data_IF_857224728833
#
_entry.id   IF_857224728833
#
_cell.length_a   1.000
_cell.length_b   1.000
_cell.length_c   1.000
_cell.angle_alpha   90.00
_cell.angle_beta   90.00
_cell.angle_gamma   90.00
#
_symmetry.space_group_name_H-M   'P 1'
#
loop_
_entity.id
_entity.type
_entity.pdbx_description
1 polymer ?
#
# COMPACT_ATOMS: atom_id res chain seq x y z
N UNK A 1 1.15 3.42 -2.63
CA UNK A 1 0.87 3.59 -3.96
C UNK A 1 0.15 4.11 -4.64
N UNK A 2 0.00 5.39 -5.49
CA UNK A 2 -0.87 6.27 -5.96
C UNK A 2 -0.14 6.17 -7.38
N UNK A 3 -1.38 5.82 -7.95
CA UNK A 3 -1.29 5.83 -9.72
C UNK A 3 -1.80 6.90 -10.30
N UNK A 4 -0.96 7.08 -11.18
CA UNK A 4 -1.05 8.64 -12.20
C UNK A 4 -1.07 7.82 -13.23
N UNK A 5 -1.93 7.37 -14.35
CA UNK A 5 -1.97 7.20 -15.19
C UNK A 5 -1.92 8.02 -16.21
N UNK A 6 -1.15 8.31 -16.78
CA UNK A 6 -0.87 9.37 -18.33
C UNK A 6 -1.17 8.68 -19.69
N UNK A 7 -1.59 9.30 -20.63
CA UNK A 7 -1.67 8.38 -21.69
C UNK A 7 -1.11 7.44 -22.74
N UNK A 8 0.23 7.63 -22.13
CA UNK A 8 1.00 6.95 -22.51
C UNK A 8 1.56 5.74 -22.26
N UNK A 9 0.91 4.57 -21.31
CA UNK A 9 1.39 3.74 -20.58
C UNK A 9 2.38 3.61 -19.44
N UNK A 10 2.96 4.92 -19.39
CA UNK A 10 3.68 5.72 -18.30
C UNK A 10 3.43 5.84 -17.11
N UNK A 11 3.96 5.08 -16.17
CA UNK A 11 3.81 4.93 -14.66
C UNK A 11 4.89 5.77 -13.92
N UNK A 12 4.25 6.54 -12.95
CA UNK A 12 5.62 6.76 -11.90
C UNK A 12 5.14 6.74 -10.40
N UNK A 13 6.27 6.16 -9.60
CA UNK A 13 5.32 5.91 -8.31
C UNK A 13 6.57 6.49 -7.38
N UNK A 14 5.29 6.87 -6.98
CA UNK A 14 6.16 7.84 -5.36
C UNK A 14 6.12 6.40 -4.00
N UNK A 15 6.77 6.76 -3.51
CA UNK A 15 7.04 5.38 -2.25
C UNK A 15 5.85 6.13 -0.97
N UNK A 16 5.16 5.77 -0.54
CA UNK A 16 4.59 6.20 0.89
C UNK A 16 5.01 5.16 2.00
N UNK A 17 5.67 3.73 1.55
CA UNK A 17 6.30 3.00 2.48
C UNK A 17 7.10 2.69 1.68
N UNK A 18 8.60 2.45 2.09
CA UNK A 18 9.55 2.03 1.12
C UNK A 18 10.71 1.46 2.01
N UNK A 19 10.56 0.00 2.17
CA UNK A 19 11.44 -0.99 3.20
C UNK A 19 13.66 -0.44 2.84
N UNK A 20 13.93 0.66 1.36
CA UNK A 20 14.94 1.02 1.60
C UNK A 20 15.17 1.84 1.93
N UNK A 21 14.15 2.94 2.53
CA UNK A 21 13.89 4.02 3.40
C UNK A 21 14.76 5.49 1.78
N UNK A 22 13.92 5.26 0.91
CA UNK A 22 14.44 6.28 -0.12
C UNK A 22 12.96 7.05 -0.80
N UNK A 23 12.39 7.45 0.06
CA UNK A 23 10.91 8.39 0.09
C UNK A 23 11.05 9.14 -0.93
N UNK A 24 12.26 9.85 -1.21
CA UNK A 24 12.55 11.10 -2.55
C UNK A 24 12.46 10.56 -3.85
N UNK A 25 12.73 9.20 -3.33
CA UNK A 25 13.18 8.28 -5.32
C UNK A 25 11.88 8.05 -6.00
N UNK A 26 11.91 8.38 -6.93
CA UNK A 26 10.84 8.17 -8.24
C UNK A 26 10.84 6.98 -8.92
N UNK A 27 10.50 6.13 -9.14
CA UNK A 27 10.64 5.01 -10.33
C UNK A 27 9.61 5.33 -11.20
N UNK A 28 9.39 5.06 -12.77
CA UNK A 28 9.27 5.45 -13.70
C UNK A 28 9.08 4.31 -14.88
N UNK A 29 7.76 3.65 -14.80
CA UNK A 29 7.89 2.48 -15.54
C UNK A 29 7.01 2.90 -16.89
N UNK A 30 7.53 2.27 -17.54
CA UNK A 30 6.32 2.18 -19.15
C UNK A 30 5.93 0.48 -19.73
N UNK A 31 5.03 0.44 -19.46
CA UNK A 31 3.98 -1.16 -19.48
C UNK A 31 3.50 -1.34 -20.85
N UNK A 32 3.99 -2.54 -21.55
CA UNK A 32 3.59 -2.31 -22.79
C UNK A 32 2.71 -4.24 -22.28
N UNK A 33 1.43 -4.36 -23.23
CA UNK A 33 1.13 -5.42 -23.02
C UNK A 33 1.89 -6.96 -23.89
N UNK A 34 2.23 -7.90 -23.51
CA UNK A 34 2.87 -8.84 -24.47
C UNK A 34 1.47 -9.58 -25.21
N UNK A 35 2.26 -10.60 -25.84
CA UNK A 35 1.25 -11.64 -27.29
C UNK A 35 0.52 -12.62 -26.17
N UNK A 36 0.81 -13.07 -25.29
CA UNK A 36 -0.07 -13.59 -24.18
C UNK A 36 -0.89 -13.28 -23.25
N UNK A 37 -0.79 -11.60 -23.16
CA UNK A 37 -1.79 -10.94 -22.13
C UNK A 37 -1.43 -10.39 -20.84
N UNK A 38 0.07 -10.94 -20.81
CA UNK A 38 0.79 -10.54 -19.58
C UNK A 38 1.19 -9.18 -20.04
N UNK A 39 1.57 -8.21 -19.23
CA UNK A 39 2.49 -6.44 -19.24
C UNK A 39 3.84 -6.95 -19.11
N UNK A 40 4.23 -6.14 -19.96
CA UNK A 40 5.91 -6.16 -19.56
C UNK A 40 5.73 -4.68 -19.17
N UNK A 41 6.64 -4.49 -18.08
CA UNK A 41 6.97 -2.99 -17.30
C UNK A 41 8.71 -3.03 -17.26
N UNK A 42 9.17 -1.94 -18.45
CA UNK A 42 10.32 -1.49 -17.86
C UNK A 42 10.59 -0.43 -17.83
N UNK A 43 11.63 -0.28 -17.06
CA UNK A 43 12.51 1.27 -16.42
C UNK A 43 13.80 1.08 -15.90
N UNK A 44 14.33 2.63 -15.29
CA UNK A 44 15.33 2.27 -14.77
C UNK A 44 15.30 2.99 -13.64
N UNK A 45 16.50 2.03 -12.47
CA UNK A 45 16.26 2.74 -11.10
C UNK A 45 17.91 2.57 -10.50
N UNK A 46 18.34 3.31 -9.33
CA UNK A 46 19.70 3.54 -9.09
C UNK A 46 19.39 2.21 -8.18
N UNK A 47 21.01 1.53 -8.14
CA UNK A 47 21.65 0.32 -7.09
C UNK A 47 21.77 0.23 -5.54
N UNK A 48 20.47 0.69 -5.22
CA UNK A 48 20.78 0.45 -3.69
C UNK A 48 21.70 -0.10 -3.11
N UNK A 49 21.69 -1.61 -3.51
CA UNK A 49 22.67 -2.21 -2.71
C UNK A 49 24.23 -1.93 -3.01
N UNK A 50 24.73 -1.15 -4.29
CA UNK A 50 26.04 -0.44 -4.99
C UNK A 50 25.67 1.02 -4.65
N UNK A 51 26.09 1.32 -3.64
CA UNK A 51 26.01 2.63 -3.56
C UNK A 51 27.17 3.29 -4.86
N UNK A 52 26.78 4.05 -5.48
CA UNK A 52 27.94 4.73 -6.39
C UNK A 52 27.49 3.74 -7.91
N UNK A 53 27.38 3.03 -7.76
CA UNK A 53 26.90 2.10 -9.24
C UNK A 53 26.12 2.63 -10.38
N UNK A 54 26.25 2.55 -11.50
CA UNK A 54 25.57 3.43 -12.61
C UNK A 54 24.07 2.81 -12.25
N UNK A 55 22.85 3.57 -12.90
CA UNK A 55 21.29 3.19 -13.15
C UNK A 55 21.62 1.91 -13.60
N UNK A 56 20.44 1.69 -13.62
CA UNK A 56 20.68 0.26 -13.98
C UNK A 56 19.11 0.22 -14.66
N UNK A 57 18.96 -0.55 -15.88
CA UNK A 57 17.81 -1.02 -16.30
C UNK A 57 16.84 -2.38 -15.91
N UNK A 58 15.32 -2.46 -15.69
CA UNK A 58 14.96 -3.34 -15.33
C UNK A 58 13.87 -3.72 -16.13
N UNK A 59 13.65 -5.18 -15.97
CA UNK A 59 12.56 -5.87 -16.38
C UNK A 59 11.54 -6.35 -15.61
N UNK A 60 10.38 -6.34 -15.72
CA UNK A 60 9.06 -6.89 -14.79
C UNK A 60 7.97 -7.20 -15.68
N UNK A 61 7.47 -8.77 -15.55
CA UNK A 61 6.60 -9.39 -16.36
C UNK A 61 5.26 -9.61 -15.05
N UNK A 62 4.08 -8.83 -15.50
CA UNK A 62 2.76 -8.66 -14.29
C UNK A 62 2.06 -9.66 -15.08
N UNK A 63 1.76 -10.88 -14.44
CA UNK A 63 0.43 -11.72 -14.91
C UNK A 63 -0.76 -11.03 -13.84
N UNK A 64 -1.83 -10.84 -14.70
CA UNK A 64 -3.04 -10.66 -14.20
C UNK A 64 -3.52 -11.90 -13.39
N UNK A 65 -3.94 -12.02 -12.11
CA UNK A 65 -4.47 -13.41 -11.75
C UNK A 65 -6.19 -13.19 -11.26
N UNK A 66 -6.71 -14.19 -11.58
CA UNK A 66 -7.76 -14.07 -11.07
C UNK A 66 -8.62 -13.50 -9.98
N UNK A 67 -9.58 -13.06 -9.25
CA UNK A 67 -9.67 -13.09 -8.05
C UNK A 67 -10.14 -14.47 -7.81
N UNK A 68 -9.57 -14.33 -6.18
CA UNK A 68 -10.12 -15.55 -5.09
C UNK A 68 -11.53 -14.80 -4.46
N UNK A 69 -12.05 -16.21 -4.76
CA UNK A 69 -13.29 -15.70 -4.08
C UNK A 69 -13.40 -15.46 -2.53
N UNK A 70 -14.31 -14.25 -2.05
CA UNK A 70 -14.49 -14.12 -1.15
C UNK A 70 -15.73 -14.29 -0.30
N UNK A 71 -15.87 -13.80 0.78
CA UNK A 71 -16.94 -14.40 1.72
C UNK A 71 -17.81 -14.50 1.01
N UNK A 72 -18.50 -13.25 0.16
CA UNK A 72 -19.78 -12.81 -0.76
C UNK A 72 -19.94 -14.48 -1.70
N UNK A 73 -19.08 -14.91 -2.03
CA UNK A 73 -19.63 -16.36 -2.63
C UNK A 73 -19.10 -16.38 -3.99
N UNK A 74 -19.73 -16.93 -5.23
CA UNK A 74 -19.16 -17.28 -6.24
C UNK A 74 -19.58 -15.95 -7.31
N UNK A 75 -19.00 -15.74 -8.13
CA UNK A 75 -18.78 -14.33 -8.81
C UNK A 75 -19.18 -13.26 -7.85
N UNK A 76 -18.95 -12.87 -6.52
CA UNK A 76 -19.46 -11.90 -6.27
C UNK A 76 -17.88 -11.30 -5.44
N UNK A 77 -17.89 -9.93 -5.32
CA UNK A 77 -16.84 -9.65 -4.40
C UNK A 77 -16.71 -8.12 -3.69
N UNK A 78 -15.95 -7.69 -2.74
CA UNK A 78 -16.05 -6.52 -2.12
C UNK A 78 -14.21 -6.34 -2.20
N UNK A 79 -14.29 -5.03 -2.41
CA UNK A 79 -12.56 -4.24 -2.84
C UNK A 79 -12.57 -3.21 -2.10
N UNK A 80 -11.60 -2.96 -0.83
CA UNK A 80 -11.32 -1.80 -0.69
C UNK A 80 -9.90 -1.34 0.18
N UNK A 81 -9.57 0.05 0.03
CA UNK A 81 -8.21 0.32 0.48
C UNK A 81 -8.26 1.13 2.09
N UNK A 82 -8.04 1.11 3.15
CA UNK A 82 -7.79 1.80 4.12
C UNK A 82 -6.47 2.56 4.56
N UNK A 83 -6.08 3.76 4.50
CA UNK A 83 -5.31 4.32 4.85
C UNK A 83 -5.05 5.26 6.18
N UNK A 84 -4.14 4.61 7.18
CA UNK A 84 -4.09 5.29 8.72
C UNK A 84 -4.23 6.74 8.82
N UNK A 85 -5.31 7.27 9.70
CA UNK A 85 -4.96 8.60 9.69
C UNK A 85 -3.76 9.17 10.46
N UNK A 86 -3.58 10.15 10.29
CA UNK A 86 -2.50 10.90 11.31
C UNK A 86 -2.63 12.36 11.07
N UNK A 87 -3.08 12.59 12.70
CA UNK A 87 -3.32 14.40 12.02
C UNK A 87 -2.42 14.74 12.70
N UNK A 88 -1.16 14.98 11.83
CA UNK A 88 0.21 15.63 12.28
C UNK A 88 0.24 17.13 12.75
N UNK A 89 0.28 17.79 13.45
CA UNK A 89 0.29 19.05 14.19
C UNK A 89 1.76 19.22 14.71
N UNK A 90 2.76 19.46 13.82
CA UNK A 90 3.97 19.86 13.76
C UNK A 90 4.46 21.00 13.92
N UNK A 91 5.20 21.64 14.90
CA UNK A 91 5.87 23.12 14.79
C UNK A 91 7.53 22.99 14.27
N UNK A 92 8.36 23.54 13.97
CA UNK A 92 9.43 23.64 12.87
C UNK A 92 9.86 23.02 13.88
N UNK A 93 11.29 22.46 12.98
CA UNK A 93 12.00 21.02 13.58
C UNK A 93 11.67 20.04 14.13
N UNK A 94 10.15 20.30 14.77
CA UNK A 94 9.77 19.18 15.38
C UNK A 94 9.54 17.56 14.24
N UNK A 95 9.94 16.43 15.18
CA UNK A 95 9.93 15.29 14.85
C UNK A 95 8.76 14.65 15.49
N UNK A 96 7.88 13.44 15.03
CA UNK A 96 6.91 12.78 15.20
C UNK A 96 7.02 11.76 14.68
N UNK A 97 6.89 10.38 15.12
CA UNK A 97 7.04 9.26 14.94
C UNK A 97 5.82 8.91 15.04
N UNK A 98 5.03 8.15 13.38
CA UNK A 98 3.78 7.84 13.26
C UNK A 98 3.94 6.44 12.75
N UNK A 99 2.94 5.53 13.08
CA UNK A 99 3.05 4.06 12.43
C UNK A 99 2.15 4.19 10.82
N UNK A 100 2.31 4.59 9.51
CA UNK A 100 1.83 4.66 8.53
C UNK A 100 1.56 3.04 7.79
N UNK A 101 -0.04 2.71 7.90
CA UNK A 101 -0.53 1.93 7.47
C UNK A 101 -0.69 1.89 6.45
N UNK A 102 -1.62 0.57 5.44
CA UNK A 102 -2.42 0.18 4.45
C UNK A 102 -3.01 -1.01 4.82
N UNK A 103 -4.24 -0.89 4.88
CA UNK A 103 -5.08 -2.32 4.54
C UNK A 103 -5.96 -2.41 3.36
N UNK A 104 -5.95 -3.31 2.29
CA UNK A 104 -6.29 -3.80 0.97
C UNK A 104 -6.91 -4.72 1.00
N UNK A 105 -8.16 -5.29 0.55
CA UNK A 105 -9.02 -6.03 0.93
C UNK A 105 -9.52 -6.26 -0.87
N UNK A 106 -9.22 -7.13 -1.99
CA UNK A 106 -9.61 -7.50 -3.06
C UNK A 106 -10.21 -8.77 -3.02
N UNK A 107 -11.47 -8.92 -2.67
CA UNK A 107 -12.69 -10.11 -2.78
C UNK A 107 -12.14 -11.06 -1.68
N UNK A 108 -11.51 -12.12 -2.09
CA UNK A 108 -11.31 -13.15 -0.68
C UNK A 108 -9.19 -13.17 -0.68
N UNK A 109 -9.16 -11.86 -0.92
CA UNK A 109 -7.54 -11.39 -0.54
C UNK A 109 -7.35 -10.51 0.21
N UNK A 110 -6.18 -10.23 1.49
CA UNK A 110 -5.92 -8.91 1.88
C UNK A 110 -4.97 -9.06 2.65
N UNK A 111 -4.29 -7.73 2.17
CA UNK A 111 -3.20 -7.56 2.21
C UNK A 111 -3.02 -5.99 3.49
N UNK A 112 -1.90 -6.38 4.13
CA UNK A 112 -1.67 -5.29 5.49
C UNK A 112 -0.08 -4.59 5.12
N UNK A 113 0.23 -3.38 5.22
CA UNK A 113 1.79 -2.89 5.23
C UNK A 113 1.92 -1.84 5.94
N UNK A 114 2.64 -2.05 6.87
CA UNK A 114 2.77 -0.87 7.85
C UNK A 114 4.58 -0.46 7.96
N UNK A 115 4.28 0.83 7.62
CA UNK A 115 6.26 1.11 8.26
C UNK A 115 6.11 2.37 9.20
N UNK A 116 6.53 2.28 10.63
CA UNK A 116 6.79 3.05 11.57
C UNK A 116 7.40 4.78 10.85
N UNK A 117 7.54 5.64 10.81
CA UNK A 117 8.13 6.67 10.00
C UNK A 117 8.20 7.90 11.06
N UNK A 118 9.31 8.53 10.70
CA UNK A 118 9.58 9.84 11.48
C UNK A 118 9.03 10.57 10.55
N UNK A 119 8.30 11.42 10.94
CA UNK A 119 7.73 12.80 10.45
C UNK A 119 8.75 14.65 10.76
N UNK A 120 9.19 15.31 9.93
CA UNK A 120 9.62 16.65 10.39
C UNK A 120 9.33 17.33 9.29
N UNK A 121 8.81 18.92 10.30
CA UNK A 121 8.55 19.77 9.66
C UNK A 121 9.68 20.72 9.49
N UNK A 122 10.32 20.96 8.27
CA UNK A 122 11.28 21.46 7.69
C UNK A 122 11.06 23.16 8.23
N UNK A 123 12.55 23.98 8.20
CA UNK A 123 12.61 25.06 8.20
C UNK A 123 11.47 25.99 7.43
N UNK A 124 11.00 27.05 7.11
CA UNK A 124 10.18 27.62 6.34
C UNK A 124 9.11 26.71 5.55
N UNK A 125 9.30 25.26 5.58
CA UNK A 125 8.18 24.51 4.99
C UNK A 125 7.05 24.74 5.89
N UNK A 126 5.63 24.52 4.64
CA UNK A 126 4.61 24.30 5.28
C UNK A 126 3.88 22.89 5.80
N UNK A 127 4.79 22.06 4.54
CA UNK A 127 4.62 20.47 5.12
C UNK A 127 5.26 20.15 5.93
N UNK A 128 4.97 18.82 6.20
CA UNK A 128 5.75 17.38 6.64
C UNK A 128 6.29 16.59 6.08
N UNK A 129 7.57 16.35 6.07
CA UNK A 129 7.91 15.18 5.55
C UNK A 129 8.21 14.07 5.95
N UNK A 130 8.82 12.60 5.38
CA UNK A 130 9.56 11.63 5.60
C UNK A 130 10.55 11.86 6.30
N UNK A 131 10.94 11.72 7.40
CA UNK A 131 12.41 11.93 7.56
C UNK A 131 13.18 10.69 7.25
N UNK A 132 12.66 9.37 7.73
CA UNK A 132 13.02 8.54 7.83
C UNK A 132 12.03 7.11 8.02
N UNK A 133 12.06 6.04 7.21
CA UNK A 133 10.95 5.02 7.95
C UNK A 133 12.20 3.75 8.53
N UNK A 134 11.18 2.88 9.53
CA UNK A 134 12.17 1.81 9.86
C UNK A 134 11.68 0.66 9.03
N UNK A 135 12.14 -0.24 9.72
CA UNK A 135 11.61 -1.95 9.21
C UNK A 135 10.05 -1.65 9.04
N UNK A 136 9.75 -2.25 7.72
CA UNK A 136 8.42 -2.89 7.34
C UNK A 136 7.79 -3.83 7.71
N UNK A 137 6.48 -4.03 8.39
CA UNK A 137 5.97 -5.14 8.46
C UNK A 137 4.69 -5.60 8.10
N UNK A 138 4.41 -6.87 7.32
CA UNK A 138 3.21 -7.35 6.30
C UNK A 138 2.74 -8.40 7.11
N UNK A 139 1.14 -7.84 6.56
CA UNK A 139 0.81 -9.12 6.72
C UNK A 139 -0.53 -9.72 5.53
N UNK A 140 -0.54 -10.99 4.71
CA UNK A 140 -1.03 -11.19 3.79
C UNK A 140 -2.22 -12.44 4.59
N UNK A 141 -3.74 -12.29 4.17
CA UNK A 141 -4.59 -13.40 4.75
C UNK A 141 -5.11 -13.77 3.25
N UNK A 142 -6.08 -14.88 3.06
CA UNK A 142 -6.45 -15.09 1.96
C UNK A 142 -7.98 -15.91 2.57
N UNK A 143 -8.95 -15.90 1.92
CA UNK A 143 -10.22 -16.60 2.45
C UNK A 143 -10.14 -18.53 1.98
N UNK A 144 -10.48 -18.93 2.78
CA UNK A 144 -10.41 -20.59 2.57
C UNK A 144 -12.03 -21.18 2.38
N UNK A 145 -12.54 -21.01 2.09
CA UNK A 145 -14.37 -20.86 1.54
C UNK A 145 -14.66 -20.38 3.36
N UNK A 146 -14.57 -20.73 4.79
CA UNK A 146 -14.94 -20.64 5.58
C UNK A 146 -14.59 -19.30 6.40
N UNK A 147 -13.14 -19.11 5.98
CA UNK A 147 -12.25 -18.14 7.31
C UNK A 147 -11.24 -17.58 6.53
N UNK A 148 -11.16 -16.30 7.15
CA UNK A 148 -9.78 -15.44 6.68
C UNK A 148 -8.14 -16.21 7.33
N UNK A 149 -7.69 -16.84 6.65
CA UNK A 149 -6.54 -17.26 6.79
C UNK A 149 -5.03 -16.59 6.58
N UNK A 150 -4.15 -16.29 7.45
CA UNK A 150 -2.59 -15.46 7.14
C UNK A 150 -1.88 -16.77 6.46
N UNK A 151 -1.46 -15.70 5.14
CA UNK A 151 -0.63 -16.98 4.40
C UNK A 151 0.86 -16.20 4.73
N UNK A 152 1.36 -14.77 5.00
CA UNK A 152 2.48 -14.44 5.37
C UNK A 152 2.56 -13.31 6.52
N UNK A 153 3.15 -13.33 7.34
CA UNK A 153 3.24 -12.37 8.40
C UNK A 153 4.92 -12.39 8.32
N UNK A 154 4.96 -10.77 8.14
CA UNK A 154 6.70 -10.34 8.36
C UNK A 154 6.27 -9.16 8.96
N UNK A 155 7.81 -8.94 9.20
CA UNK A 155 8.56 -7.97 10.03
C UNK A 155 7.96 -7.89 11.77
N UNK A 156 8.51 -7.26 12.43
CA UNK A 156 8.50 -6.98 13.88
C UNK A 156 7.01 -7.06 14.45
N UNK A 157 6.46 -6.46 13.51
CA UNK A 157 5.00 -5.89 13.45
C UNK A 157 3.99 -6.58 13.27
N UNK A 158 3.91 -7.88 12.60
CA UNK A 158 3.54 -8.10 11.75
C UNK A 158 2.31 -9.12 12.07
N UNK A 159 2.19 -10.06 13.43
CA UNK A 159 1.81 -10.77 14.53
C UNK A 159 0.86 -9.79 14.89
N UNK A 160 0.66 -8.40 15.33
CA UNK A 160 0.18 -7.49 15.99
C UNK A 160 -0.82 -6.45 14.98
N UNK A 161 -0.40 -6.59 13.25
CA UNK A 161 -1.19 -5.86 12.33
C UNK A 161 -3.03 -6.53 12.52
N UNK A 162 -3.89 -5.54 12.03
CA UNK A 162 -5.08 -6.02 11.66
C UNK A 162 -5.16 -7.15 10.85
N UNK A 163 -6.12 -7.62 11.25
CA UNK A 163 -6.49 -9.43 10.18
C UNK A 163 -7.91 -8.33 9.18
N UNK A 164 -8.43 -9.59 8.65
CA UNK A 164 -9.49 -9.27 7.61
C UNK A 164 -10.58 -9.10 8.30
N UNK A 165 -10.86 -9.61 9.61
CA UNK A 165 -12.03 -9.91 10.33
C UNK A 165 -11.66 -8.52 11.88
N UNK A 166 -10.90 -7.87 11.56
CA UNK A 166 -10.83 -6.24 12.40
C UNK A 166 -11.42 -5.72 11.36
N UNK A 167 -11.49 -5.47 10.13
CA UNK A 167 -12.41 -4.86 9.58
C UNK A 167 -14.11 -5.15 9.44
N UNK A 168 -15.14 -4.66 9.80
CA UNK A 168 -16.20 -4.43 10.09
C UNK A 168 -17.07 -3.92 8.83
N UNK A 169 -17.39 -5.00 7.83
CA UNK A 169 -18.23 -4.53 7.09
C UNK A 169 -19.14 -3.73 7.38
N UNK A 170 -19.50 -2.64 7.26
CA UNK A 170 -20.69 -1.71 7.33
C UNK A 170 -20.62 -0.67 6.16
N UNK A 171 -21.66 0.19 6.41
CA UNK A 171 -22.07 1.09 5.31
C UNK A 171 -20.93 2.35 5.44
N UNK A 172 -20.68 2.75 6.04
CA UNK A 172 -19.32 3.61 6.74
C UNK A 172 -18.29 3.33 5.14
N UNK A 173 -17.72 1.94 5.40
CA UNK A 173 -16.64 1.15 4.52
C UNK A 173 -16.99 2.15 3.10
N UNK A 174 -18.65 2.24 2.81
CA UNK A 174 -18.68 1.98 0.78
C UNK A 174 -18.96 3.62 0.55
N UNK A 175 -18.31 4.56 1.55
CA UNK A 175 -18.32 6.06 1.35
C UNK A 175 -16.44 6.26 1.50
N UNK A 176 -16.16 6.64 0.41
CA UNK A 176 -14.60 7.05 -0.11
C UNK A 176 -14.50 8.57 0.56
N UNK A 177 -13.11 8.84 1.22
CA UNK A 177 -12.98 10.00 2.20
C UNK A 177 -13.24 9.91 3.58
N UNK A 178 -14.54 8.96 3.78
CA UNK A 178 -14.64 8.81 5.27
C UNK A 178 -13.84 8.41 5.51
N UNK A 179 -14.07 7.70 7.09
CA UNK A 179 -13.27 7.19 7.95
C UNK A 179 -13.87 6.20 8.95
N UNK A 180 -13.48 5.25 9.33
CA UNK A 180 -13.36 4.03 9.73
C UNK A 180 -13.22 3.49 11.27
N UNK A 181 -13.33 2.89 11.96
CA UNK A 181 -12.31 2.72 12.64
C UNK A 181 -12.05 1.15 12.93
N UNK A 182 -10.64 0.74 12.70
CA UNK A 182 -10.11 -0.81 13.19
C UNK A 182 -9.65 -0.59 13.91
N UNK A 183 -9.57 -1.71 15.36
CA UNK A 183 -9.01 -2.10 16.49
C UNK A 183 -8.81 -0.77 17.13
N UNK A 184 -10.12 0.34 17.20
CA UNK A 184 -10.24 1.85 17.47
C UNK A 184 -9.23 2.64 16.78
N UNK A 185 -8.32 2.27 16.19
CA UNK A 185 -7.69 3.37 15.25
C UNK A 185 -8.33 3.62 13.92
N UNK A 186 -8.15 5.30 13.66
CA UNK A 186 -8.69 5.66 12.42
C UNK A 186 -8.18 5.56 11.09
N UNK A 187 -9.13 5.09 10.27
CA UNK A 187 -8.75 4.82 9.30
C UNK A 187 -9.41 5.78 7.95
N UNK A 188 -8.73 6.28 6.58
CA UNK A 188 -9.39 7.32 5.61
C UNK A 188 -9.85 5.77 4.51
N UNK A 189 -11.15 5.92 4.35
CA UNK A 189 -11.39 5.22 3.14
C UNK A 189 -10.84 5.52 1.63
N UNK A 190 -9.83 4.97 1.33
CA UNK A 190 -9.37 5.62 -0.43
C UNK A 190 -9.96 5.39 -1.09
N UNK A 191 -10.50 3.92 -0.97
CA UNK A 191 -11.66 3.00 -2.16
C UNK A 191 -12.42 2.61 -1.81
N UNK A 192 -13.47 2.24 -2.62
CA UNK A 192 -14.32 1.33 -2.18
C UNK A 192 -15.09 0.59 -4.01
N UNK A 193 -15.41 -0.80 -3.73
CA UNK A 193 -15.78 -0.89 -4.70
C UNK A 193 -16.47 -2.95 -4.33
N UNK A 194 -17.43 -2.69 -5.08
CA UNK A 194 -18.61 -3.74 -5.03
C UNK A 194 -19.02 -4.64 -5.89
N UNK A 195 -18.95 -5.72 -6.54
CA UNK A 195 -19.18 -6.59 -7.63
C UNK A 195 -20.64 -7.47 -6.86
N UNK A 196 -22.43 -7.42 -7.61
CA UNK A 196 -22.89 -8.53 -6.63
C UNK A 196 -23.36 -9.18 -7.73
#
# INVERSE_FOLDING_TARGET
MVRILTRSGRVQFTHEIDSHNSFDDVDCGTFTTLPNGDDLETGSMSRPDLPGAPVTEYEEVWRELSFREGPEGPGKGVSWVLESKHDLELGEGQEVEVSRTFLARIWGTYLVVCQRQVYVRLAGSKDAVVKTGKGVSARREEWDSTRWSAKYVLGLEGDSLPSAQDVEANEQLRTPGGTILVKGEPYTIRSYEEVV
#
